data_IF_366693310579
#
_entry.id   IF_366693310579
#
_cell.length_a   1.000
_cell.length_b   1.000
_cell.length_c   1.000
_cell.angle_alpha   90.00
_cell.angle_beta   90.00
_cell.angle_gamma   90.00
#
_symmetry.space_group_name_H-M   'P 1'
#
loop_
_entity.id
_entity.type
_entity.pdbx_description
1 polymer ?
#
# COMPACT_ATOMS: atom_id res chain seq x y z
N UNK A 1 40.94 6.49 -21.60
CA UNK A 1 39.89 6.85 -22.25
C UNK A 1 39.04 7.23 -21.35
N UNK A 2 38.33 9.01 -21.33
CA UNK A 2 37.43 8.76 -20.09
C UNK A 2 36.17 8.53 -20.08
N UNK A 3 35.53 7.97 -19.44
CA UNK A 3 33.85 7.21 -19.11
C UNK A 3 32.91 8.66 -19.67
N UNK A 4 31.94 7.89 -20.95
CA UNK A 4 31.24 8.30 -21.36
C UNK A 4 29.77 9.29 -20.64
N UNK A 5 29.97 10.54 -20.07
CA UNK A 5 29.28 11.37 -19.09
C UNK A 5 28.21 10.37 -18.85
N UNK A 6 26.95 9.95 -20.08
CA UNK A 6 25.47 9.16 -19.76
C UNK A 6 26.04 7.86 -18.84
N UNK A 7 27.19 7.51 -19.23
CA UNK A 7 26.91 5.83 -18.04
C UNK A 7 27.32 5.90 -16.68
N UNK A 8 27.82 6.78 -16.31
CA UNK A 8 27.97 6.97 -14.89
C UNK A 8 26.69 7.41 -14.17
N UNK A 9 25.35 7.92 -14.92
CA UNK A 9 24.06 8.40 -14.46
C UNK A 9 23.33 7.13 -14.57
N UNK A 10 23.38 6.18 -15.45
CA UNK A 10 23.13 4.57 -15.83
C UNK A 10 23.65 3.97 -14.56
N UNK A 11 24.51 3.42 -14.43
CA UNK A 11 25.16 2.61 -13.54
C UNK A 11 24.22 3.17 -12.15
N UNK A 12 24.12 4.60 -11.61
CA UNK A 12 23.81 4.76 -10.42
C UNK A 12 22.08 4.34 -10.26
N UNK A 13 21.88 4.66 -11.45
CA UNK A 13 20.03 4.42 -11.50
C UNK A 13 19.68 3.10 -11.47
N UNK A 14 20.55 2.13 -11.90
CA UNK A 14 20.35 0.72 -11.66
C UNK A 14 20.69 0.18 -10.85
N UNK A 15 21.53 0.73 -9.73
CA UNK A 15 22.81 0.58 -8.45
C UNK A 15 21.07 0.62 -7.55
N UNK A 16 20.81 2.36 -7.53
CA UNK A 16 19.69 2.25 -6.66
C UNK A 16 18.79 1.23 -6.58
N UNK A 17 18.25 0.76 -8.31
CA UNK A 17 17.03 0.61 -7.66
C UNK A 17 17.06 -0.87 -7.71
N UNK A 18 18.26 -1.67 -7.83
CA UNK A 18 18.55 -2.90 -6.91
C UNK A 18 18.62 -2.80 -5.46
N UNK A 19 19.18 -1.73 -5.04
CA UNK A 19 18.94 -1.55 -3.51
C UNK A 19 17.99 -1.47 -3.32
N UNK A 20 17.01 -0.75 -3.50
CA UNK A 20 15.14 -0.48 -3.60
C UNK A 20 14.74 -1.87 -3.29
N UNK A 21 14.90 -2.31 -4.36
CA UNK A 21 13.82 -3.85 -4.43
C UNK A 21 14.79 -4.70 -3.43
N UNK A 22 15.73 -4.62 -3.21
CA UNK A 22 16.32 -5.76 -2.44
C UNK A 22 15.87 -5.27 -0.46
N UNK A 23 15.68 -4.11 -0.34
CA UNK A 23 15.07 -3.31 0.97
C UNK A 23 14.19 -3.39 0.75
N UNK A 24 13.20 -3.13 -0.37
CA UNK A 24 11.72 -3.63 -0.09
C UNK A 24 11.41 -5.15 0.09
N UNK A 25 12.07 -5.99 -0.43
CA UNK A 25 11.87 -7.48 -0.40
C UNK A 25 12.04 -7.65 1.36
N UNK A 26 12.96 -7.30 1.85
CA UNK A 26 13.33 -7.27 3.21
C UNK A 26 12.28 -6.63 4.17
N UNK A 27 11.44 -5.46 3.68
CA UNK A 27 10.57 -5.01 4.67
C UNK A 27 9.40 -5.31 4.67
N UNK A 28 9.28 -6.65 3.43
CA UNK A 28 7.35 -6.92 3.41
C UNK A 28 7.93 -8.86 4.11
N UNK A 29 9.21 -9.15 4.22
CA UNK A 29 9.83 -10.25 4.86
C UNK A 29 9.68 -10.68 6.28
N UNK A 30 10.42 -9.51 6.43
CA UNK A 30 11.10 -9.23 8.00
C UNK A 30 10.03 -9.09 8.93
N UNK A 31 10.27 -9.53 10.22
CA UNK A 31 9.53 -9.03 11.34
C UNK A 31 8.88 -7.43 11.08
N UNK A 32 7.83 -7.06 10.91
CA UNK A 32 7.25 -5.72 11.33
C UNK A 32 8.10 -4.96 12.40
N UNK A 33 9.53 -5.03 12.56
CA UNK A 33 9.78 -4.35 13.42
C UNK A 33 10.82 -3.18 12.76
N UNK A 34 10.84 -1.45 13.00
CA UNK A 34 11.64 -0.81 12.68
C UNK A 34 13.14 -0.87 12.92
N UNK A 35 13.27 -1.39 11.23
CA UNK A 35 15.00 -1.79 10.78
C UNK A 35 15.63 -0.46 11.55
N UNK A 36 17.20 -1.02 11.96
CA UNK A 36 17.85 0.27 11.86
C UNK A 36 18.64 0.69 10.45
N UNK A 37 19.61 1.41 10.05
CA UNK A 37 19.88 1.86 9.15
C UNK A 37 20.87 0.50 8.91
N UNK A 38 21.64 -0.12 9.79
CA UNK A 38 22.65 -1.47 9.93
C UNK A 38 21.75 -2.62 9.23
N UNK A 39 20.59 -2.58 9.65
CA UNK A 39 20.16 -3.91 9.35
C UNK A 39 19.64 -4.35 7.90
N UNK A 40 19.08 -2.76 7.34
CA UNK A 40 18.86 -2.38 6.13
C UNK A 40 19.86 -2.40 5.18
N UNK A 41 21.37 -2.29 5.71
CA UNK A 41 22.41 -2.66 4.54
C UNK A 41 22.90 -3.97 4.81
N UNK A 42 22.72 -4.97 5.50
CA UNK A 42 22.88 -6.05 5.67
C UNK A 42 21.48 -6.85 4.76
N UNK A 43 20.69 -6.39 4.96
CA UNK A 43 19.70 -6.90 3.94
C UNK A 43 19.55 -6.97 2.51
N UNK A 44 20.37 -5.38 2.29
CA UNK A 44 20.46 -5.33 1.40
C UNK A 44 22.26 -5.71 0.13
N UNK A 45 23.08 -6.35 0.94
CA UNK A 45 24.20 -6.63 0.78
C UNK A 45 25.22 -5.54 0.55
N UNK A 46 25.08 -4.05 1.30
CA UNK A 46 25.94 -3.12 1.14
C UNK A 46 26.32 -2.42 2.40
N UNK A 47 26.96 -1.52 2.66
CA UNK A 47 27.40 -0.79 3.02
C UNK A 47 26.82 0.27 4.03
N UNK A 48 26.86 0.91 5.38
CA UNK A 48 25.71 2.25 5.56
C UNK A 48 26.19 3.49 4.89
N UNK A 49 27.74 3.20 4.58
CA UNK A 49 27.76 4.87 3.76
C UNK A 49 27.66 4.55 2.65
N UNK A 50 26.87 2.94 1.72
CA UNK A 50 26.64 3.07 0.42
C UNK A 50 25.10 3.59 0.61
N UNK A 51 24.22 2.86 1.57
CA UNK A 51 22.85 3.12 2.20
C UNK A 51 22.27 4.90 2.12
N UNK A 52 24.06 5.65 2.84
CA UNK A 52 23.97 7.21 2.56
C UNK A 52 23.90 7.25 1.58
N UNK A 53 24.98 6.86 0.87
CA UNK A 53 24.89 7.36 -0.78
C UNK A 53 24.24 7.61 -1.19
N UNK A 54 23.24 6.85 -1.30
CA UNK A 54 21.63 6.70 -2.03
C UNK A 54 20.45 7.38 -1.81
N UNK A 55 20.85 7.25 -0.48
CA UNK A 55 18.83 8.00 -0.01
C UNK A 55 19.19 8.45 1.18
N UNK A 56 20.35 9.36 1.80
CA UNK A 56 20.79 10.02 3.22
C UNK A 56 21.02 9.45 4.23
N UNK A 57 19.60 9.08 4.49
CA UNK A 57 19.35 8.75 5.91
C UNK A 57 18.66 7.50 6.01
N UNK A 58 18.18 6.97 7.14
CA UNK A 58 16.94 5.81 7.32
C UNK A 58 15.86 6.43 7.14
N UNK A 59 15.71 7.44 7.06
CA UNK A 59 14.16 7.82 6.79
C UNK A 59 14.20 7.98 4.96
N UNK A 60 14.76 8.45 4.50
CA UNK A 60 14.97 7.96 3.02
C UNK A 60 15.81 6.58 2.88
N UNK A 61 15.73 5.51 3.18
CA UNK A 61 15.72 4.49 2.46
C UNK A 61 14.01 3.99 3.20
N UNK A 62 13.67 4.44 3.60
CA UNK A 62 11.83 3.81 4.17
C UNK A 62 11.11 5.02 3.10
N UNK A 63 11.23 5.97 2.74
CA UNK A 63 10.37 6.85 2.06
C UNK A 63 10.78 5.96 0.33
N UNK A 64 12.13 5.48 0.19
CA UNK A 64 12.12 4.30 -0.66
C UNK A 64 11.82 3.64 -1.08
N UNK A 65 11.51 2.87 -0.13
CA UNK A 65 10.86 1.30 0.12
C UNK A 65 9.14 1.99 -0.35
N UNK A 66 8.67 2.74 0.37
CA UNK A 66 7.64 3.25 0.36
C UNK A 66 7.30 3.81 -1.34
N UNK A 67 8.21 4.50 -2.04
CA UNK A 67 7.75 4.79 -3.24
C UNK A 67 7.62 3.49 -4.14
N UNK A 68 8.29 2.44 -4.17
CA UNK A 68 8.78 1.17 -4.54
C UNK A 68 7.57 -0.28 -4.41
N UNK A 69 6.95 0.21 -2.89
CA UNK A 69 6.06 -0.38 -2.81
C UNK A 69 4.31 0.03 -3.65
N UNK A 70 4.61 1.92 -3.41
CA UNK A 70 3.86 2.12 -4.12
C UNK A 70 3.40 2.12 -6.09
N UNK A 71 4.80 1.96 -6.41
CA UNK A 71 4.93 1.76 -7.74
C UNK A 71 4.60 0.28 -8.32
N UNK A 72 5.13 -0.54 -7.19
CA UNK A 72 4.46 -2.54 -7.50
C UNK A 72 3.35 -2.77 -7.38
N UNK A 73 2.20 -1.44 -6.57
CA UNK A 73 0.63 -1.51 -6.39
C UNK A 73 -0.03 -0.56 -7.90
N UNK A 74 0.49 -0.31 -8.24
CA UNK A 74 -0.08 0.94 -9.48
C UNK A 74 -1.31 0.07 -10.24
N UNK A 75 -0.54 -1.43 -10.70
CA UNK A 75 -1.73 -2.30 -11.41
C UNK A 75 -2.79 -2.52 -10.74
N UNK A 76 -2.75 -2.65 -9.60
CA UNK A 76 -3.92 -3.23 -8.77
C UNK A 76 -4.92 -2.15 -8.40
N UNK A 77 -4.18 -0.61 -8.39
CA UNK A 77 -5.16 0.46 -8.27
C UNK A 77 -5.73 0.82 -9.89
N UNK A 78 -4.91 0.71 -10.33
CA UNK A 78 -5.84 0.50 -12.00
C UNK A 78 -7.32 -0.30 -12.06
N UNK A 79 -6.92 -1.58 -11.28
CA UNK A 79 -7.83 -2.83 -11.50
C UNK A 79 -8.76 -2.14 -10.46
N UNK A 80 -8.84 -1.63 -9.41
CA UNK A 80 -9.86 -1.21 -8.83
C UNK A 80 -10.41 0.12 -9.18
N UNK A 81 -9.72 1.33 -9.82
CA UNK A 81 -10.43 2.23 -10.26
C UNK A 81 -11.48 2.03 -12.06
N UNK A 82 -11.36 0.64 -12.35
CA UNK A 82 -12.65 0.66 -13.35
C UNK A 82 -14.10 0.61 -12.55
N UNK A 83 -14.82 1.35 -13.10
CA UNK A 83 -16.26 1.40 -12.68
C UNK A 83 -17.24 0.06 -12.75
N UNK A 84 -18.13 0.10 -12.21
CA UNK A 84 -19.10 -0.73 -12.15
C UNK A 84 -20.49 -0.56 -12.66
N UNK A 85 -21.57 -1.28 -12.42
CA UNK A 85 -22.96 -1.17 -13.53
C UNK A 85 -23.44 -0.43 -12.13
N UNK A 86 -23.40 -1.09 -10.90
CA UNK A 86 -24.27 -0.43 -9.77
C UNK A 86 -23.28 -0.35 -8.72
N UNK A 87 -23.94 0.48 -7.43
CA UNK A 87 -22.97 0.85 -6.02
C UNK A 87 -22.90 -0.83 -5.89
N UNK A 88 -23.48 -2.09 -5.77
CA UNK A 88 -23.31 -2.90 -5.22
C UNK A 88 -21.98 -3.70 -5.23
N UNK A 89 -22.19 -3.73 -6.98
CA UNK A 89 -21.49 -4.51 -7.48
C UNK A 89 -19.98 -3.60 -7.64
N UNK A 90 -19.74 -2.19 -7.06
CA UNK A 90 -18.36 -1.79 -7.32
C UNK A 90 -18.06 -2.04 -5.79
N UNK A 91 -18.90 -2.38 -4.71
CA UNK A 91 -18.19 -2.53 -3.54
C UNK A 91 -18.29 -4.20 -3.61
N UNK A 92 -18.95 -5.19 -4.23
CA UNK A 92 -17.89 -6.27 -4.53
C UNK A 92 -16.94 -6.46 -4.66
N UNK A 93 -16.70 -5.82 -6.08
CA UNK A 93 -15.82 -6.48 -6.97
C UNK A 93 -14.46 -5.65 -6.24
N UNK A 94 -14.42 -4.43 -5.58
CA UNK A 94 -13.32 -3.53 -4.62
C UNK A 94 -12.99 -5.02 -4.06
N UNK A 95 -13.73 -5.36 -2.72
CA UNK A 95 -13.28 -6.45 -1.92
C UNK A 95 -12.51 -7.45 -2.44
N UNK A 96 -12.78 -7.83 -3.73
CA UNK A 96 -12.35 -8.89 -4.14
C UNK A 96 -10.88 -8.63 -4.86
N UNK A 97 -11.01 -7.29 -5.31
CA UNK A 97 -9.53 -7.40 -5.78
C UNK A 97 -8.90 -6.93 -4.43
N UNK A 98 -9.08 -6.18 -4.00
CA UNK A 98 -8.31 -5.80 -2.27
C UNK A 98 -7.84 -7.11 -1.28
N UNK A 99 -8.89 -8.11 -1.73
CA UNK A 99 -8.58 -9.59 -0.48
C UNK A 99 -7.32 -10.24 -1.27
N UNK A 100 -7.41 -10.04 -2.70
CA UNK A 100 -6.73 -10.71 -3.51
C UNK A 100 -5.14 -9.83 -3.28
N UNK A 101 -5.05 -8.41 -3.66
CA UNK A 101 -3.65 -8.28 -3.38
C UNK A 101 -3.09 -8.30 -1.56
N UNK A 102 -4.13 -8.51 -0.83
CA UNK A 102 -3.44 -8.49 0.78
C UNK A 102 -3.00 -9.87 0.70
N UNK A 103 -3.51 -10.89 0.44
CA UNK A 103 -3.02 -12.35 0.03
C UNK A 103 -1.88 -12.71 -0.58
N UNK A 104 -1.65 -12.38 -2.02
CA UNK A 104 -0.62 -12.57 -3.22
C UNK A 104 0.22 -11.44 -3.26
N UNK A 105 -0.41 -10.13 -2.90
CA UNK A 105 0.98 -9.18 -3.41
C UNK A 105 1.71 -8.40 -1.48
N UNK A 106 1.42 -9.66 -0.56
CA UNK A 106 1.55 -8.61 0.78
C UNK A 106 1.34 -7.04 1.01
N UNK A 107 0.03 -7.07 0.63
CA UNK A 107 -0.48 -5.85 1.03
C UNK A 107 -0.66 -5.40 2.63
N UNK A 108 -1.05 -5.99 3.00
CA UNK A 108 -1.55 -6.29 4.54
C UNK A 108 0.00 -5.88 5.33
N UNK A 109 1.01 -6.55 4.76
CA UNK A 109 2.43 -5.86 5.50
C UNK A 109 3.22 -4.75 5.04
N UNK A 110 2.78 -4.49 3.75
CA UNK A 110 3.31 -3.28 3.34
C UNK A 110 2.54 -2.28 4.02
N UNK A 111 0.76 -2.23 4.03
CA UNK A 111 0.56 -1.32 5.02
C UNK A 111 0.68 -1.34 6.51
N UNK A 112 1.28 -2.35 7.06
CA UNK A 112 1.45 -2.12 8.35
C UNK A 112 3.16 -1.54 8.52
N UNK A 113 4.00 -2.06 7.44
CA UNK A 113 4.98 -1.32 7.41
C UNK A 113 4.85 0.15 7.48
N UNK A 114 3.85 0.58 6.32
CA UNK A 114 3.87 2.18 6.39
C UNK A 114 3.04 2.70 7.57
N UNK A 115 2.18 2.51 8.30
CA UNK A 115 1.47 2.85 9.67
C UNK A 115 3.22 2.82 10.26
N UNK A 116 3.68 1.65 10.75
CA UNK A 116 4.50 1.90 11.84
C UNK A 116 5.44 2.79 11.81
N UNK A 117 6.08 3.14 10.49
CA UNK A 117 7.36 3.43 10.31
C UNK A 117 6.75 5.01 9.70
N UNK A 118 5.47 5.08 9.72
CA UNK A 118 5.02 7.10 9.56
C UNK A 118 4.10 7.59 10.34
N UNK A 119 3.85 7.00 11.57
CA UNK A 119 3.63 7.14 13.32
C UNK A 119 5.05 7.54 13.43
N UNK A 120 6.24 7.11 13.63
CA UNK A 120 6.88 6.99 14.08
C UNK A 120 7.95 8.55 13.52
N UNK A 121 7.87 8.24 12.36
CA UNK A 121 8.74 9.44 11.37
C UNK A 121 7.97 10.19 10.62
N UNK A 122 8.14 11.89 10.74
CA UNK A 122 7.37 12.41 9.66
C UNK A 122 7.23 12.30 8.12
N UNK A 123 8.39 12.26 7.39
CA UNK A 123 9.21 12.01 6.16
C UNK A 123 8.36 11.28 5.53
N UNK A 124 8.57 9.58 6.82
CA UNK A 124 8.10 8.19 6.02
C UNK A 124 6.43 8.34 6.31
N UNK A 125 5.68 9.23 7.03
CA UNK A 125 4.38 9.34 6.89
C UNK A 125 3.87 10.15 5.49
N UNK A 126 4.22 10.82 5.27
CA UNK A 126 4.10 11.77 3.91
C UNK A 126 4.71 11.16 2.56
N UNK A 127 5.74 10.01 2.73
CA UNK A 127 5.60 9.08 1.49
C UNK A 127 4.67 8.00 2.06
N UNK A 128 4.02 7.47 2.63
CA UNK A 128 2.85 6.65 3.07
C UNK A 128 1.49 7.16 2.53
N UNK A 129 1.24 8.02 2.96
CA UNK A 129 0.34 9.03 2.33
C UNK A 129 -0.21 9.38 1.07
N UNK A 130 1.44 9.63 0.36
CA UNK A 130 1.73 9.86 -1.17
C UNK A 130 1.67 8.81 -2.20
N UNK A 131 1.99 7.58 -1.45
CA UNK A 131 2.28 6.61 -2.12
C UNK A 131 1.48 5.56 -2.28
N UNK A 132 0.69 5.36 -1.56
CA UNK A 132 -0.26 4.50 -0.78
C UNK A 132 -1.49 4.14 -0.28
N UNK A 133 -1.82 5.41 0.32
CA UNK A 133 -3.23 5.35 1.16
C UNK A 133 -4.15 6.38 0.08
N UNK A 134 -3.37 7.46 -0.51
CA UNK A 134 -3.92 8.37 -1.31
C UNK A 134 -4.28 7.52 -2.59
N UNK A 135 -3.60 7.17 -3.15
CA UNK A 135 -3.77 6.63 -4.73
C UNK A 135 -4.66 5.64 -4.16
N UNK A 136 -4.90 4.67 -3.31
CA UNK A 136 -5.62 3.76 -2.58
C UNK A 136 -7.17 4.13 -3.22
N UNK A 137 -7.31 5.83 -2.17
CA UNK A 137 -8.49 6.32 -1.96
C UNK A 137 -9.17 6.74 -3.12
N UNK A 138 -8.06 7.54 -3.73
CA UNK A 138 -8.34 7.97 -5.32
C UNK A 138 -8.52 6.84 -6.59
N UNK A 139 -8.54 5.80 -6.65
CA UNK A 139 -9.06 4.74 -7.04
C UNK A 139 -10.07 4.25 -6.45
N UNK A 140 -10.34 4.02 -5.81
CA UNK A 140 -11.91 3.74 -4.96
C UNK A 140 -12.98 5.04 -5.50
N UNK A 141 -11.86 6.17 -5.65
CA UNK A 141 -13.40 7.54 -6.23
C UNK A 141 -13.23 7.30 -7.31
N UNK A 142 -12.37 7.05 -7.91
CA UNK A 142 -12.85 6.84 -9.27
C UNK A 142 -13.80 5.76 -10.04
N UNK A 143 -13.70 4.31 -9.29
CA UNK A 143 -14.49 3.40 -10.07
C UNK A 143 -15.93 4.02 -9.21
N UNK A 144 -16.14 4.57 -7.67
CA UNK A 144 -17.59 5.13 -7.71
C UNK A 144 -17.61 6.50 -8.48
N UNK A 145 -16.94 7.38 -8.73
CA UNK A 145 -17.31 8.41 -9.98
C UNK A 145 -17.67 7.99 -11.15
N UNK A 146 -17.74 6.76 -11.51
CA UNK A 146 -17.91 5.61 -13.16
C UNK A 146 -18.60 5.22 -12.74
N UNK A 147 -19.35 5.16 -11.54
CA UNK A 147 -20.75 3.64 -11.50
C UNK A 147 -22.14 4.52 -10.94
N UNK A 148 -22.69 4.36 -11.94
CA UNK A 148 -23.70 4.92 -11.62
C UNK A 148 -24.82 4.64 -10.66
N UNK A 149 -25.39 6.02 -9.82
CA UNK A 149 -26.23 5.54 -8.68
C UNK A 149 -24.99 5.66 -7.29
N UNK A 150 -24.09 6.06 -7.70
CA UNK A 150 -23.11 6.23 -6.41
C UNK A 150 -23.12 7.57 -6.33
N UNK A 151 -22.30 8.52 -5.28
CA UNK A 151 -22.43 9.99 -4.79
C UNK A 151 -21.82 11.14 -5.78
N UNK A 152 -22.52 12.37 -6.15
CA UNK A 152 -21.93 12.57 -7.25
C UNK A 152 -20.90 13.55 -6.77
N UNK A 153 -20.62 14.00 -5.38
CA UNK A 153 -19.47 14.90 -5.17
C UNK A 153 -18.38 14.16 -4.52
N UNK A 154 -17.22 14.89 -4.62
CA UNK A 154 -16.12 14.69 -4.33
C UNK A 154 -15.72 14.20 -3.08
N UNK A 155 -16.76 15.01 -1.47
CA UNK A 155 -16.52 15.05 -0.05
C UNK A 155 -17.15 13.35 0.00
N UNK A 156 -18.23 13.33 -0.76
CA UNK A 156 -18.75 11.75 -0.51
C UNK A 156 -18.52 10.76 -0.96
N UNK A 157 -18.34 11.02 -2.01
CA UNK A 157 -16.92 9.69 -2.83
C UNK A 157 -15.62 9.30 -2.03
N UNK A 158 -15.01 10.26 -1.01
CA UNK A 158 -14.13 10.02 -0.14
C UNK A 158 -14.57 9.90 1.23
N UNK A 159 -15.82 10.19 1.61
CA UNK A 159 -16.19 9.98 2.70
C UNK A 159 -16.39 8.09 2.66
N UNK A 160 -17.02 7.96 1.60
CA UNK A 160 -17.68 6.44 1.06
C UNK A 160 -16.50 5.40 0.63
N UNK A 161 -15.25 6.43 -0.29
CA UNK A 161 -13.78 5.13 -0.26
C UNK A 161 -13.49 4.82 0.84
N UNK A 162 -12.81 5.81 2.06
CA UNK A 162 -12.83 5.31 3.55
C UNK A 162 -13.39 4.41 3.81
N UNK A 163 -15.00 4.65 3.54
CA UNK A 163 -15.84 3.44 4.66
C UNK A 163 -15.85 2.14 3.72
N UNK A 164 -15.14 1.83 2.73
CA UNK A 164 -15.06 1.04 2.00
C UNK A 164 -13.59 0.39 2.36
N UNK A 165 -12.98 1.26 2.44
CA UNK A 165 -11.19 0.66 2.44
C UNK A 165 -10.87 0.41 4.30
N UNK A 166 -10.97 0.78 4.71
CA UNK A 166 -11.09 0.84 6.27
C UNK A 166 -10.94 -0.54 6.99
N UNK A 167 -12.67 -0.76 6.89
CA UNK A 167 -12.94 -2.46 7.57
C UNK A 167 -11.74 -3.52 6.73
N UNK A 168 -11.72 -3.40 5.36
CA UNK A 168 -11.00 -4.69 5.17
C UNK A 168 -9.14 -4.37 5.32
N UNK A 169 -9.06 -3.93 5.47
CA UNK A 169 -7.50 -3.03 5.94
C UNK A 169 -7.48 -3.97 7.42
N UNK A 170 -7.77 -3.33 8.63
CA UNK A 170 -8.13 -3.36 9.45
C UNK A 170 -8.70 -4.77 9.62
N UNK A 171 -9.11 -5.56 9.20
CA UNK A 171 -9.63 -7.01 9.55
C UNK A 171 -8.27 -7.84 9.13
N UNK A 172 -7.34 -7.18 8.00
CA UNK A 172 -6.74 -7.92 7.52
C UNK A 172 -5.49 -7.87 8.69
N UNK A 173 -4.93 -6.70 9.14
CA UNK A 173 -4.26 -6.42 9.96
C UNK A 173 -4.40 -7.32 11.49
N UNK A 174 -5.67 -7.21 11.92
CA UNK A 174 -6.19 -8.15 13.17
C UNK A 174 -5.93 -9.37 12.92
N UNK A 175 -6.40 -9.72 11.80
CA UNK A 175 -6.36 -11.40 11.42
C UNK A 175 -5.08 -11.82 11.01
N UNK A 176 -3.68 -11.20 10.67
CA UNK A 176 -2.82 -11.68 9.61
C UNK A 176 -1.72 -11.00 10.58
N UNK A 177 -2.11 -10.23 11.24
CA UNK A 177 -0.73 -9.74 11.91
C UNK A 177 -0.71 -9.32 13.08
N UNK A 178 -1.94 -9.76 14.34
CA UNK A 178 -2.16 -9.34 15.69
C UNK A 178 -2.24 -10.63 16.14
N UNK A 179 -2.20 -11.89 15.22
CA UNK A 179 -2.94 -13.06 16.27
C UNK A 179 -4.28 -13.18 16.20
N UNK A 180 -5.14 -12.17 15.14
CA UNK A 180 -7.08 -12.64 15.24
C UNK A 180 -6.90 -13.58 14.85
N UNK A 181 -6.64 -14.31 14.03
CA UNK A 181 -6.77 -15.70 13.32
C UNK A 181 -6.63 -16.85 14.50
N UNK A 182 -5.85 -16.61 15.62
CA UNK A 182 -6.00 -17.53 16.68
C UNK A 182 -6.58 -17.49 17.75
N UNK A 183 -6.38 -15.68 18.06
CA UNK A 183 -7.09 -15.50 19.47
C UNK A 183 -8.85 -14.86 19.38
N UNK A 184 -9.46 -14.57 18.11
CA UNK A 184 -10.59 -14.18 17.92
C UNK A 184 -10.56 -13.97 16.48
N UNK A 185 -11.40 -15.17 16.01
CA UNK A 185 -11.18 -15.29 14.41
C UNK A 185 -12.83 -14.33 13.97
N UNK A 186 -12.22 -13.77 13.15
CA UNK A 186 -13.25 -13.18 12.24
C UNK A 186 -13.77 -14.22 11.13
N UNK A 187 -14.86 -14.57 10.96
CA UNK A 187 -15.49 -15.01 9.54
C UNK A 187 -15.46 -13.82 8.41
N UNK A 188 -14.54 -13.90 7.83
CA UNK A 188 -14.17 -13.18 6.98
C UNK A 188 -15.33 -12.98 5.45
N UNK A 189 -15.79 -13.90 5.28
CA UNK A 189 -16.85 -14.17 4.53
C UNK A 189 -18.02 -13.43 4.45
N UNK A 190 -18.75 -14.06 6.01
CA UNK A 190 -19.58 -13.27 6.53
C UNK A 190 -19.58 -11.47 6.64
N UNK A 191 -18.41 -11.28 7.65
CA UNK A 191 -18.15 -9.76 7.09
C UNK A 191 -17.93 -9.45 5.69
N UNK A 192 -17.54 -9.52 5.02
CA UNK A 192 -17.51 -9.17 3.62
C UNK A 192 -18.82 -8.67 3.45
N UNK A 193 -19.31 -10.25 3.18
CA UNK A 193 -20.76 -9.92 3.07
C UNK A 193 -22.49 -8.85 3.35
N UNK A 194 -21.86 -8.66 4.94
CA UNK A 194 -22.59 -7.29 5.03
C UNK A 194 -22.04 -6.26 4.75
N UNK A 195 -20.75 -5.99 4.87
CA UNK A 195 -20.17 -5.00 4.36
C UNK A 195 -20.72 -4.40 2.70
N UNK A 196 -20.60 -5.31 2.00
CA UNK A 196 -21.63 -5.04 0.60
C UNK A 196 -22.43 -4.51 0.89
N UNK A 197 -23.76 -5.57 1.38
CA UNK A 197 -24.60 -5.15 1.61
C UNK A 197 -25.07 -3.86 2.15
N UNK A 198 -24.57 -3.71 2.91
CA UNK A 198 -24.42 -2.00 3.90
C UNK A 198 -24.17 -0.77 3.32
N UNK A 199 -23.26 -1.42 2.41
CA UNK A 199 -22.12 0.27 1.64
C UNK A 199 -22.72 0.24 0.23
N UNK A 200 -23.18 -1.26 -0.40
CA UNK A 200 -23.87 -0.66 -1.56
C UNK A 200 -25.31 -0.29 -1.29
N UNK A 201 -26.27 -0.50 -0.42
CA UNK A 201 -27.66 0.58 -0.32
C UNK A 201 -27.33 1.96 0.17
N UNK A 202 -25.99 1.77 1.05
CA UNK A 202 -25.79 3.44 1.39
C UNK A 202 -25.69 4.08 0.51
N UNK A 203 -24.55 3.49 -0.62
CA UNK A 203 -23.89 4.33 -2.10
C UNK A 203 -25.31 4.90 -2.75
N UNK A 204 -26.46 3.77 -2.73
CA UNK A 204 -28.03 4.31 -3.69
C UNK A 204 -28.81 5.07 -3.03
N UNK A 205 -28.50 5.85 -1.49
CA UNK A 205 -29.44 6.31 -1.10
C UNK A 205 -28.68 7.77 -1.09
#
# INVERSE_FOLDING_TARGET
MPRPVGARNHDFKEKRAALVDALTNFALEADLRRPSLRQFAIAAEASEPTLRHYFDDRAGVVVAILENIGQRGAPIWNTISIPAENPMDAVEQYYRVADAGMRFANFTRAHAFGLIEGIADEKAGKAYLKNMLEPALTSIMGKLRGTPGCPPTNAALRAAALAIMSPLLIMSIHQNLLGGDTEAPIDAEATIGFLQSWLGTALSA
#
